data_IF_973497149466
#
_entry.id   IF_973497149466
#
_cell.length_a   1.000
_cell.length_b   1.000
_cell.length_c   1.000
_cell.angle_alpha   90.00
_cell.angle_beta   90.00
_cell.angle_gamma   90.00
#
_symmetry.space_group_name_H-M   'P 1'
#
loop_
_entity.id
_entity.type
_entity.pdbx_description
1 polymer ?
#
# COMPACT_ATOMS: atom_id res chain seq x y z
N UNK A 1 6.13 12.00 20.77
CA UNK A 1 5.44 11.88 20.09
C UNK A 1 3.59 12.38 20.19
N UNK A 2 2.90 12.88 19.00
CA UNK A 2 1.55 13.44 19.74
C UNK A 2 1.05 11.88 19.50
N UNK A 3 -0.36 11.77 20.17
CA UNK A 3 -1.63 10.75 19.83
C UNK A 3 -0.94 10.46 18.65
N UNK A 4 -1.19 11.12 17.52
CA UNK A 4 -1.79 10.56 15.88
C UNK A 4 -0.58 10.43 15.43
N UNK A 5 0.79 10.82 15.26
CA UNK A 5 1.50 10.33 15.02
C UNK A 5 1.78 8.97 15.00
N UNK A 6 1.74 8.55 16.69
CA UNK A 6 1.27 6.89 16.82
C UNK A 6 0.93 6.25 16.26
N UNK A 7 -0.67 6.83 15.94
CA UNK A 7 -1.82 5.75 15.52
C UNK A 7 -1.18 5.62 13.41
N UNK A 8 -0.06 6.50 13.43
CA UNK A 8 0.38 5.91 11.66
C UNK A 8 1.03 4.72 11.68
N UNK A 9 1.83 4.52 12.73
CA UNK A 9 2.58 3.20 12.50
C UNK A 9 1.57 1.70 12.26
N UNK A 10 0.31 2.20 12.31
CA UNK A 10 -0.85 1.24 11.99
C UNK A 10 -0.62 0.87 10.30
N UNK A 11 -0.57 1.76 9.46
CA UNK A 11 -0.03 1.78 8.16
C UNK A 11 0.51 0.69 8.06
N UNK A 12 2.44 0.92 8.42
CA UNK A 12 3.01 -0.33 7.36
C UNK A 12 2.60 -1.39 8.50
N UNK A 13 1.89 -1.89 9.67
CA UNK A 13 1.51 -3.22 10.09
C UNK A 13 0.87 -3.50 8.81
N UNK A 14 -0.51 -2.96 8.99
CA UNK A 14 -1.64 -3.01 8.12
C UNK A 14 -1.09 -3.39 6.64
N UNK A 15 0.01 -2.91 5.61
CA UNK A 15 0.72 -3.57 5.01
C UNK A 15 1.76 -4.49 4.73
N UNK A 16 1.99 -4.83 6.11
CA UNK A 16 2.48 -6.44 6.27
C UNK A 16 1.77 -7.45 6.30
N UNK A 17 0.66 -6.99 7.36
CA UNK A 17 -0.94 -8.02 7.57
C UNK A 17 -1.55 -8.19 5.96
N UNK A 18 -1.28 -7.22 5.22
CA UNK A 18 -1.91 -7.60 3.50
C UNK A 18 -0.59 -8.55 2.71
N UNK A 19 0.10 -8.05 2.98
CA UNK A 19 1.38 -9.07 2.23
C UNK A 19 1.43 -10.04 2.61
N UNK A 20 1.21 -10.28 3.65
CA UNK A 20 1.12 -11.84 4.32
C UNK A 20 -0.02 -12.68 4.01
N UNK A 21 -1.12 -11.97 3.59
CA UNK A 21 -2.08 -12.98 3.01
C UNK A 21 -2.25 -13.23 1.41
N UNK A 22 -1.34 -12.08 0.52
CA UNK A 22 -1.40 -12.21 -0.57
C UNK A 22 -0.06 -12.41 -1.38
N UNK A 23 1.09 -12.41 -0.93
CA UNK A 23 2.42 -12.65 -1.49
C UNK A 23 2.46 -14.27 -1.67
N UNK A 24 2.07 -15.28 -0.78
CA UNK A 24 1.81 -16.95 -0.87
C UNK A 24 0.84 -17.08 -2.34
N UNK A 25 -0.13 -16.63 -2.31
CA UNK A 25 -0.95 -16.80 -3.78
C UNK A 25 -0.80 -15.69 -5.07
N UNK A 26 -0.53 -14.60 -4.66
CA UNK A 26 -0.44 -13.48 -6.12
C UNK A 26 -0.08 -14.19 -7.14
N UNK A 27 0.85 -14.68 -6.94
CA UNK A 27 1.99 -15.42 -8.50
C UNK A 27 0.73 -16.64 -9.21
N UNK A 28 0.29 -17.18 -8.43
CA UNK A 28 -0.55 -18.43 -8.85
C UNK A 28 -1.47 -18.07 -9.72
N UNK A 29 -2.30 -16.81 -8.47
CA UNK A 29 -3.68 -16.18 -8.78
C UNK A 29 -2.94 -15.36 -10.56
N UNK A 30 -2.14 -14.66 -10.82
CA UNK A 30 -2.07 -14.07 -11.79
C UNK A 30 -1.80 -15.03 -12.83
N UNK A 31 -1.03 -15.83 -12.88
CA UNK A 31 -0.78 -17.11 -13.95
C UNK A 31 -1.62 -17.34 -14.29
N UNK A 32 -3.06 -17.78 -13.67
CA UNK A 32 -4.55 -18.28 -13.67
C UNK A 32 -5.16 -17.20 -14.67
N UNK A 33 -4.37 -16.22 -14.79
CA UNK A 33 -5.25 -14.96 -15.36
C UNK A 33 -4.56 -14.37 -16.53
N UNK A 34 -3.47 -15.12 -16.72
CA UNK A 34 -2.96 -14.68 -18.33
C UNK A 34 -1.46 -13.83 -17.90
N UNK A 35 -1.56 -13.51 -16.67
CA UNK A 35 -0.34 -12.21 -16.32
C UNK A 35 1.04 -13.22 -15.73
N UNK A 36 1.93 -12.83 -16.89
CA UNK A 36 3.28 -13.72 -16.32
C UNK A 36 4.21 -12.57 -15.53
N UNK A 37 4.01 -13.42 -14.09
CA UNK A 37 5.10 -12.83 -13.05
C UNK A 37 6.05 -13.93 -12.22
N UNK A 38 7.39 -13.40 -12.32
CA UNK A 38 8.06 -14.24 -11.50
C UNK A 38 8.11 -13.95 -10.20
N UNK A 39 8.25 -15.20 -9.46
CA UNK A 39 7.75 -14.92 -8.06
C UNK A 39 9.05 -14.55 -7.28
N UNK A 40 10.34 -14.54 -7.27
CA UNK A 40 10.96 -13.35 -7.21
C UNK A 40 11.32 -12.26 -7.20
N UNK A 41 10.67 -11.91 -8.42
CA UNK A 41 10.58 -10.92 -8.42
C UNK A 41 9.21 -9.91 -7.74
N UNK A 42 8.00 -10.47 -7.64
CA UNK A 42 6.97 -9.84 -6.71
C UNK A 42 7.60 -10.53 -5.52
N UNK A 43 8.23 -11.11 -4.92
CA UNK A 43 8.69 -11.15 -3.34
C UNK A 43 9.67 -10.04 -3.24
N UNK A 44 10.25 -9.49 -4.18
CA UNK A 44 11.57 -8.08 -4.21
C UNK A 44 10.39 -7.02 -4.18
N UNK A 45 9.60 -7.01 -4.89
CA UNK A 45 8.06 -5.84 -5.09
C UNK A 45 7.75 -6.22 -3.73
N UNK A 46 6.96 -7.15 -2.86
CA UNK A 46 5.92 -6.86 -1.97
C UNK A 46 6.69 -6.76 -0.76
N UNK A 47 8.19 -7.27 -0.74
CA UNK A 47 9.22 -6.70 0.48
C UNK A 47 9.40 -5.12 0.33
N UNK A 48 9.67 -4.66 -0.83
CA UNK A 48 9.59 -3.13 -0.73
C UNK A 48 8.73 -2.45 -0.59
N UNK A 49 7.44 -2.84 -0.73
CA UNK A 49 5.99 -2.39 -0.42
C UNK A 49 5.68 -2.60 0.85
N UNK A 50 6.32 -3.37 1.73
CA UNK A 50 6.51 -3.78 3.37
C UNK A 50 7.47 -2.07 3.59
N UNK A 51 8.35 -2.14 3.20
CA UNK A 51 9.26 -1.34 3.80
C UNK A 51 9.48 0.10 3.29
N UNK A 52 9.20 0.68 2.36
CA UNK A 52 8.88 2.29 1.69
C UNK A 52 8.29 2.56 2.74
N UNK A 53 6.99 2.36 3.02
CA UNK A 53 6.11 3.19 3.85
C UNK A 53 6.92 3.52 5.32
N UNK A 54 7.63 2.98 6.18
CA UNK A 54 8.43 2.93 7.31
C UNK A 54 8.92 4.49 7.59
N UNK A 55 9.45 4.79 6.48
CA UNK A 55 10.66 6.12 6.60
C UNK A 55 9.76 7.58 6.45
N UNK A 56 8.70 7.20 5.69
CA UNK A 56 7.50 8.14 5.34
C UNK A 56 6.64 8.18 6.66
N UNK A 57 6.26 7.55 7.33
CA UNK A 57 5.28 7.19 8.73
C UNK A 57 6.31 7.93 9.74
N UNK A 58 7.67 7.37 9.90
CA UNK A 58 8.76 7.80 11.11
C UNK A 58 8.63 9.03 10.63
N UNK A 59 8.98 10.09 9.32
CA UNK A 59 9.29 11.34 9.24
C UNK A 59 7.86 12.07 9.57
N UNK A 60 6.81 11.69 9.22
CA UNK A 60 5.69 11.99 9.52
C UNK A 60 5.40 12.32 10.89
N UNK A 61 5.96 10.71 11.65
CA UNK A 61 5.31 11.11 13.20
C UNK A 61 6.13 11.89 13.89
N UNK A 62 7.35 12.38 13.90
CA UNK A 62 8.36 13.19 14.37
C UNK A 62 7.79 14.84 14.23
N UNK A 63 7.72 14.76 13.17
CA UNK A 63 7.27 16.25 12.73
C UNK A 63 5.86 16.68 12.49
N UNK A 64 4.99 16.26 13.55
CA UNK A 64 3.66 16.31 13.31
C UNK A 64 2.78 17.87 12.93
N UNK A 65 3.49 18.40 13.28
CA UNK A 65 3.41 20.14 13.08
C UNK A 65 3.55 20.08 10.65
N UNK A 66 4.36 19.23 10.55
CA UNK A 66 4.44 19.15 8.65
C UNK A 66 3.36 18.52 7.83
N UNK A 67 2.46 19.34 7.99
CA UNK A 67 1.45 19.02 6.96
C UNK A 67 1.99 18.18 5.74
N UNK A 68 2.95 18.53 4.99
CA UNK A 68 3.46 18.10 3.57
C UNK A 68 3.36 16.46 4.11
N UNK A 69 4.48 16.38 5.22
CA UNK A 69 4.77 15.00 5.37
C UNK A 69 3.36 14.16 6.03
N UNK A 70 2.09 15.09 6.93
CA UNK A 70 1.50 14.20 6.80
C UNK A 70 0.26 13.96 5.66
N UNK A 71 0.17 15.09 5.05
CA UNK A 71 -0.41 14.56 3.84
C UNK A 71 0.59 13.29 3.11
N UNK A 72 1.55 13.26 2.87
CA UNK A 72 2.64 12.04 2.55
C UNK A 72 2.07 10.84 2.75
N UNK A 73 2.11 10.77 4.38
CA UNK A 73 1.73 9.45 5.48
C UNK A 73 0.32 8.68 5.20
N UNK A 74 -0.66 9.78 4.83
CA UNK A 74 -2.19 9.71 4.77
C UNK A 74 -2.58 9.18 3.43
N UNK A 75 -1.76 9.47 1.94
CA UNK A 75 -1.91 9.23 0.91
C UNK A 75 -1.82 7.51 0.57
N UNK A 76 -1.07 6.70 1.64
CA UNK A 76 -0.66 5.48 1.92
C UNK A 76 -1.69 4.84 2.22
N UNK A 77 -2.53 4.91 3.29
CA UNK A 77 -4.07 4.60 3.43
C UNK A 77 -5.06 4.84 2.23
N UNK A 78 -4.92 5.73 1.43
CA UNK A 78 -5.52 6.28 0.64
C UNK A 78 -5.52 4.71 -0.34
N UNK A 79 -4.32 4.76 -0.67
CA UNK A 79 -4.10 3.90 -2.23
C UNK A 79 -4.62 2.64 -1.67
N UNK A 80 -4.25 1.76 -0.48
CA UNK A 80 -4.23 0.96 0.69
C UNK A 80 -6.14 0.53 0.28
N UNK A 81 -6.57 1.37 0.49
CA UNK A 81 -8.32 1.32 -0.04
C UNK A 81 -8.84 1.21 -1.32
N UNK A 82 -7.66 2.03 -2.07
CA UNK A 82 -8.11 1.98 -3.53
C UNK A 82 -7.31 0.39 -3.85
N UNK A 83 -6.54 0.17 -3.64
CA UNK A 83 -6.23 -1.02 -3.58
C UNK A 83 -6.79 -2.57 -3.04
N UNK A 84 -7.41 -2.26 -1.91
CA UNK A 84 -8.83 -3.42 -1.56
C UNK A 84 -9.84 -3.05 -2.38
N UNK A 85 -10.24 -1.90 -2.76
CA UNK A 85 -10.98 -2.00 -4.09
C UNK A 85 -11.08 -2.72 -5.36
N UNK A 86 -9.57 -2.72 -5.81
CA UNK A 86 -9.16 -3.40 -7.15
C UNK A 86 -9.04 -4.90 -6.62
N UNK A 87 -9.06 -5.29 -5.64
CA UNK A 87 -9.08 -6.84 -5.58
C UNK A 87 -10.26 -7.47 -5.17
N UNK A 88 -11.43 -6.31 -4.64
CA UNK A 88 -12.75 -6.53 -4.82
C UNK A 88 -13.62 -6.84 -6.12
N UNK A 89 -13.08 -5.93 -6.79
CA UNK A 89 -13.49 -5.62 -8.18
C UNK A 89 -13.22 -7.25 -8.58
N UNK A 90 -11.95 -7.04 -8.73
CA UNK A 90 -11.06 -8.74 -9.28
C UNK A 90 -11.73 -9.74 -9.05
N UNK A 91 -12.33 -9.89 -7.68
CA UNK A 91 -12.79 -10.69 -6.92
C UNK A 91 -14.16 -11.48 -7.70
N UNK A 92 -15.16 -10.27 -7.87
CA UNK A 92 -16.38 -10.25 -8.29
C UNK A 92 -16.16 -10.62 -9.81
N UNK A 93 -15.39 -9.86 -10.79
CA UNK A 93 -15.39 -9.66 -11.99
C UNK A 93 -14.86 -11.07 -12.59
N UNK A 94 -14.10 -11.66 -11.99
CA UNK A 94 -13.57 -12.89 -12.32
C UNK A 94 -13.69 -13.98 -11.68
N UNK A 95 -14.87 -13.87 -10.57
CA UNK A 95 -15.24 -14.83 -9.97
C UNK A 95 -14.03 -15.87 -9.17
N UNK A 96 -13.24 -15.26 -9.22
CA UNK A 96 -11.84 -16.07 -8.32
C UNK A 96 -11.92 -15.41 -7.31
N UNK A 97 -11.43 -15.93 -6.41
CA UNK A 97 -10.72 -14.83 -5.14
C UNK A 97 -9.31 -14.48 -5.45
N UNK A 98 -9.14 -13.20 -5.48
CA UNK A 98 -8.13 -11.67 -5.94
C UNK A 98 -7.20 -11.90 -4.27
N UNK A 99 -6.45 -12.38 -4.01
CA UNK A 99 -5.69 -12.25 -2.89
C UNK A 99 -5.40 -11.11 -2.39
N UNK A 100 -5.01 -10.33 -1.02
CA UNK A 100 -5.38 -9.35 -0.85
C UNK A 100 -6.99 -8.71 -0.39
N UNK A 101 -7.95 -9.65 -1.10
CA UNK A 101 -9.41 -8.75 -0.39
C UNK A 101 -9.87 -9.30 0.74
N UNK A 102 -9.77 -10.27 1.37
CA UNK A 102 -9.98 -9.95 3.02
C UNK A 102 -9.18 -9.03 3.92
N UNK A 103 -7.97 -8.86 3.79
CA UNK A 103 -7.65 -8.12 4.50
C UNK A 103 -7.68 -6.74 4.18
N UNK A 104 -7.72 -6.57 2.60
CA UNK A 104 -7.82 -5.06 2.04
C UNK A 104 -9.29 -4.04 2.28
N UNK A 105 -10.50 -5.16 2.71
CA UNK A 105 -11.79 -4.96 2.89
C UNK A 105 -11.80 -5.32 4.70
N UNK A 106 -11.54 -5.78 5.50
CA UNK A 106 -11.68 -5.84 7.00
C UNK A 106 -10.59 -5.02 7.52
N UNK A 107 -9.05 -4.52 7.01
CA UNK A 107 -8.11 -4.08 7.79
C UNK A 107 -8.19 -3.15 6.90
N UNK A 108 -7.74 -2.53 5.60
CA UNK A 108 -6.68 -1.30 4.93
C UNK A 108 -8.07 -0.58 4.85
N UNK A 109 -8.82 -0.79 4.53
CA UNK A 109 -10.06 0.34 3.87
C UNK A 109 -10.68 1.03 5.49
N UNK A 110 -10.90 -0.04 6.64
CA UNK A 110 -11.28 0.55 7.85
C UNK A 110 -10.37 1.13 8.31
N UNK A 111 -9.39 1.30 8.35
CA UNK A 111 -8.06 1.77 8.62
C UNK A 111 -7.99 3.27 8.01
N UNK A 112 -8.26 3.21 6.59
CA UNK A 112 -7.76 4.16 5.93
C UNK A 112 -9.29 5.28 6.68
N UNK A 113 -10.26 4.75 6.49
CA UNK A 113 -11.50 5.82 7.11
C UNK A 113 -11.44 5.96 8.43
N UNK A 114 -10.97 5.07 8.95
CA UNK A 114 -10.46 5.72 10.15
C UNK A 114 -9.23 6.62 10.64
N UNK A 115 -8.21 6.85 9.93
CA UNK A 115 -7.17 7.60 10.28
C UNK A 115 -7.58 8.81 9.80
N UNK A 116 -8.40 9.10 8.53
CA UNK A 116 -9.07 9.84 7.84
C UNK A 116 -9.77 11.22 9.07
N UNK A 117 -10.82 10.09 9.44
CA UNK A 117 -11.62 10.67 10.74
C UNK A 117 -10.97 11.35 11.67
N UNK A 118 -9.99 10.54 12.19
CA UNK A 118 -9.23 10.81 12.79
C UNK A 118 -7.79 12.07 12.72
N UNK A 119 -7.29 12.11 11.76
CA UNK A 119 -7.02 13.52 11.37
C UNK A 119 -7.53 14.94 11.02
N UNK A 120 -8.79 14.45 10.28
CA UNK A 120 -10.02 15.68 10.92
C UNK A 120 -10.58 16.09 12.23
N UNK A 121 -10.77 14.94 12.82
CA UNK A 121 -11.17 15.32 14.39
C UNK A 121 -10.26 16.49 15.10
N UNK A 122 -9.42 15.49 15.16
CA UNK A 122 -7.73 16.44 15.66
C UNK A 122 -6.99 17.50 15.46
N UNK A 123 -7.78 17.98 13.79
CA UNK A 123 -7.51 19.14 13.43
C UNK A 123 -5.76 19.30 12.54
N UNK A 124 -5.43 17.88 12.54
CA UNK A 124 -3.84 17.17 11.94
C UNK A 124 -4.19 17.93 10.33
N UNK A 125 -5.09 17.49 9.93
CA UNK A 125 -5.21 18.51 8.32
C UNK A 125 -6.86 18.99 8.23
N UNK A 126 -6.84 19.76 7.44
CA UNK A 126 -8.21 20.02 6.63
C UNK A 126 -8.65 19.05 6.17
N UNK A 127 -10.06 19.40 5.62
CA UNK A 127 -10.62 18.56 4.88
C UNK A 127 -10.08 18.57 2.98
N UNK A 128 -9.62 19.85 2.72
CA UNK A 128 -9.04 20.04 1.63
C UNK A 128 -7.56 19.40 1.68
N UNK A 129 -7.34 19.24 2.27
CA UNK A 129 -5.65 18.61 2.47
C UNK A 129 -5.74 17.26 2.82
N UNK A 130 -6.87 16.96 3.42
CA UNK A 130 -7.26 15.40 3.66
C UNK A 130 -7.82 15.01 1.77
N UNK A 131 -8.29 15.55 1.46
CA UNK A 131 -8.46 15.27 -0.42
C UNK A 131 -7.52 15.13 -1.13
N UNK A 132 -6.80 16.14 -1.06
CA UNK A 132 -5.39 16.51 -2.16
C UNK A 132 -4.19 14.47 -1.40
N UNK A 133 -4.53 14.45 0.24
CA UNK A 133 -3.65 13.58 0.16
C UNK A 133 -4.53 11.93 -0.36
N UNK A 134 -6.03 12.13 -0.23
CA UNK A 134 -6.34 10.87 -1.20
C UNK A 134 -6.67 10.83 -2.24
N UNK A 135 -6.20 11.76 -2.95
CA UNK A 135 -6.12 12.06 -4.62
C UNK A 135 -4.90 11.52 -4.90
N UNK A 136 -3.68 11.86 -3.84
CA UNK A 136 -2.25 11.78 -4.60
C UNK A 136 -2.29 10.18 -3.96
N UNK A 137 -2.58 9.68 -2.95
CA UNK A 137 -2.75 8.23 -2.86
C UNK A 137 -3.44 7.20 -4.14
N UNK A 138 -5.01 7.46 -4.39
CA UNK A 138 -5.56 7.10 -5.32
C UNK A 138 -4.17 7.10 -6.66
N UNK A 139 -4.03 8.41 -6.89
CA UNK A 139 -2.99 8.20 -8.22
C UNK A 139 -2.06 7.45 -7.71
N UNK A 140 -1.25 7.27 -7.35
CA UNK A 140 -0.23 6.44 -6.92
C UNK A 140 -0.50 5.22 -7.18
N UNK A 141 -1.47 4.53 -6.74
CA UNK A 141 -1.42 3.00 -7.32
C UNK A 141 -0.67 2.40 -8.25
N UNK A 142 -1.16 2.81 -9.07
CA UNK A 142 -0.94 1.95 -10.82
C UNK A 142 1.19 2.28 -10.61
N UNK A 143 1.06 3.74 -10.83
CA UNK A 143 2.67 3.96 -10.77
C UNK A 143 3.43 3.15 -9.73
N UNK A 144 3.32 3.42 -8.33
CA UNK A 144 3.70 2.38 -7.61
C UNK A 144 4.18 1.25 -7.72
N UNK A 145 2.65 0.40 -7.95
CA UNK A 145 2.93 -1.01 -8.19
C UNK A 145 3.72 -1.00 -9.45
N UNK A 146 3.82 -0.06 -10.14
CA UNK A 146 4.78 -0.32 -11.56
C UNK A 146 6.27 -0.15 -11.10
N UNK A 147 6.35 1.25 -10.50
CA UNK A 147 7.92 0.95 -9.92
C UNK A 147 8.54 -0.32 -9.10
N UNK A 148 7.41 -0.86 -7.90
CA UNK A 148 7.94 -1.87 -7.17
C UNK A 148 7.78 -3.15 -7.98
N UNK A 149 7.40 -3.04 -8.98
CA UNK A 149 7.46 -4.51 -10.40
C UNK A 149 9.05 -3.98 -10.98
N UNK A 150 9.26 -2.66 -11.46
CA UNK A 150 10.15 -2.60 -12.23
C UNK A 150 11.97 -2.60 -11.31
N UNK A 151 11.62 -1.98 -10.10
CA UNK A 151 12.75 -2.47 -9.27
C UNK A 151 12.75 -4.22 -8.80
N UNK A 152 11.50 -4.62 -8.57
CA UNK A 152 11.61 -6.03 -8.32
C UNK A 152 12.75 -6.92 -9.37
N UNK A 153 12.16 -6.53 -10.62
CA UNK A 153 12.80 -7.14 -12.03
C UNK A 153 14.29 -6.70 -12.06
N UNK A 154 14.78 -5.16 -11.63
CA UNK A 154 15.89 -4.72 -12.09
C UNK A 154 17.04 -5.71 -10.90
N UNK A 155 16.48 -5.37 -9.31
CA UNK A 155 17.02 -6.09 -8.46
C UNK A 155 17.20 -7.43 -8.29
N UNK A 156 16.69 -8.44 -8.94
CA UNK A 156 16.58 -9.68 -9.65
C UNK A 156 17.58 -10.31 -10.67
N UNK A 157 17.50 -9.06 -11.64
CA UNK A 157 18.62 -9.27 -12.87
C UNK A 157 20.08 -8.92 -12.28
N UNK A 158 19.99 -8.29 -11.28
CA UNK A 158 21.56 -7.43 -10.90
C UNK A 158 22.02 -8.66 -9.52
N UNK A 159 21.04 -9.71 -8.89
CA UNK A 159 21.73 -10.35 -8.43
C UNK A 159 21.59 -11.98 -9.03
N UNK A 160 21.51 -12.19 -10.18
CA UNK A 160 21.85 -12.91 -11.07
C UNK A 160 21.93 -12.77 -12.58
N UNK A 161 23.64 -11.88 -12.47
CA UNK A 161 24.05 -11.92 -13.99
C UNK A 161 24.35 -13.12 -14.71
N UNK A 162 23.61 -13.65 -15.54
CA UNK A 162 23.90 -14.45 -16.49
C UNK A 162 22.97 -15.53 -17.49
N UNK A 163 21.63 -15.47 -16.68
CA UNK A 163 20.47 -16.00 -17.22
C UNK A 163 19.53 -15.60 -17.73
N UNK A 164 20.60 -15.59 -19.55
CA UNK A 164 19.50 -15.53 -20.88
C UNK A 164 18.87 -16.66 -21.01
#
# INVERSE_FOLDING_TARGET
MNRFGSRLWLIPLSMLIHNLEEYPRIVAYARRHGVGIDRRQMGIAVLLATLLPIPVVAAASQQPTNRRRMQLALAIPALMALNAGTHMAQTIALQDYSPGTITGITVNMPLAIWLYREALREGVLTAPELRQAALLGCGMLTPAALILLLLGWLIDHLLQPGSV
#
